data_IF_514533175299
#
_entry.id   IF_514533175299
#
_cell.length_a   1.000
_cell.length_b   1.000
_cell.length_c   1.000
_cell.angle_alpha   90.00
_cell.angle_beta   90.00
_cell.angle_gamma   90.00
#
_symmetry.space_group_name_H-M   'P 1'
#
loop_
_entity.id
_entity.type
_entity.pdbx_description
1 polymer ?
#
# COMPACT_ATOMS: atom_id res chain seq x y z
N UNK A 1 14.72 -17.94 7.94
CA UNK A 1 15.77 -16.71 8.50
C UNK A 1 16.12 -15.64 7.62
N UNK A 2 15.42 -14.61 8.26
CA UNK A 2 16.25 -13.38 7.08
C UNK A 2 17.37 -13.00 7.05
N UNK A 3 17.73 -12.47 5.91
CA UNK A 3 19.16 -12.33 4.99
C UNK A 3 19.19 -11.34 5.26
N UNK A 4 18.70 -10.22 4.92
CA UNK A 4 18.21 -8.81 5.03
C UNK A 4 17.43 -7.76 5.83
N UNK A 5 17.92 -6.98 6.32
CA UNK A 5 17.45 -6.19 7.56
C UNK A 5 15.63 -5.86 7.75
N UNK A 6 15.40 -5.81 5.98
CA UNK A 6 14.16 -5.31 5.65
C UNK A 6 13.53 -6.57 5.37
N UNK A 7 13.72 -7.47 5.63
CA UNK A 7 13.14 -8.81 5.45
C UNK A 7 12.83 -9.13 7.02
N UNK A 8 12.88 -8.33 8.43
CA UNK A 8 12.03 -8.62 9.57
C UNK A 8 11.15 -7.56 9.90
N UNK A 9 10.85 -6.22 8.72
CA UNK A 9 9.69 -6.09 9.10
C UNK A 9 8.52 -6.88 9.19
N UNK A 10 7.56 -6.76 10.10
CA UNK A 10 6.11 -7.20 9.46
C UNK A 10 5.55 -6.49 8.08
N UNK A 11 5.70 -5.09 8.48
CA UNK A 11 4.80 -4.20 6.97
C UNK A 11 5.44 -4.96 5.20
N UNK A 12 6.71 -5.08 5.63
CA UNK A 12 7.45 -5.77 4.61
C UNK A 12 6.64 -7.31 4.09
N UNK A 13 6.34 -8.36 5.17
CA UNK A 13 6.08 -9.27 4.87
C UNK A 13 4.36 -9.22 4.88
N UNK A 14 3.82 -8.11 5.06
CA UNK A 14 2.38 -7.64 5.05
C UNK A 14 2.44 -7.46 3.31
N UNK A 15 3.15 -6.49 2.91
CA UNK A 15 3.10 -5.97 1.16
C UNK A 15 3.48 -7.12 0.16
N UNK A 16 4.16 -8.15 0.79
CA UNK A 16 4.73 -9.44 -0.25
C UNK A 16 3.01 -9.99 0.03
N UNK A 17 2.38 -10.42 1.21
CA UNK A 17 1.25 -11.08 1.61
C UNK A 17 -0.17 -10.50 0.15
N UNK A 18 0.12 -8.95 0.51
CA UNK A 18 -0.77 -8.34 -0.90
C UNK A 18 -0.49 -8.29 -1.76
N UNK A 19 1.34 -8.50 -2.41
CA UNK A 19 1.40 -8.71 -3.77
C UNK A 19 0.88 -10.15 -4.19
N UNK A 20 0.76 -10.64 -3.38
CA UNK A 20 0.37 -12.54 -3.80
C UNK A 20 -0.97 -12.31 -4.44
N UNK A 21 -2.15 -11.53 -3.36
CA UNK A 21 -3.30 -11.36 -3.13
C UNK A 21 -3.42 -10.77 -4.84
N UNK A 22 -2.95 -9.49 -5.05
CA UNK A 22 -3.47 -8.45 -6.35
C UNK A 22 -2.68 -9.90 -7.19
N UNK A 23 -1.67 -10.37 -7.04
CA UNK A 23 -1.59 -11.56 -8.66
C UNK A 23 -2.32 -12.17 -9.28
N UNK A 24 -2.93 -12.83 -8.22
CA UNK A 24 -4.34 -14.13 -7.77
C UNK A 24 -5.38 -13.10 -8.37
N UNK A 25 -5.61 -11.89 -7.85
CA UNK A 25 -6.84 -11.06 -8.03
C UNK A 25 -6.60 -10.70 -9.90
N UNK A 26 -5.44 -10.72 -10.39
CA UNK A 26 -5.65 -9.81 -11.56
C UNK A 26 -5.17 -11.10 -12.42
N UNK A 27 -5.23 -12.36 -12.36
CA UNK A 27 -5.43 -13.83 -13.13
C UNK A 27 -7.38 -13.99 -13.13
N UNK A 28 -7.77 -13.28 -12.67
CA UNK A 28 -8.73 -13.06 -12.93
C UNK A 28 -10.01 -12.20 -13.43
N UNK A 29 -9.29 -10.74 -14.21
CA UNK A 29 -9.86 -9.99 -14.60
C UNK A 29 -8.80 -9.81 -16.24
N UNK A 30 -9.81 -9.01 -17.22
CA UNK A 30 -9.16 -9.11 -18.12
C UNK A 30 -7.52 -8.44 -18.35
N UNK A 31 -6.74 -8.85 -18.95
CA UNK A 31 -5.23 -8.19 -19.19
C UNK A 31 -5.55 -7.09 -20.06
N UNK A 32 -6.43 -7.01 -20.73
CA UNK A 32 -6.63 -5.69 -21.69
C UNK A 32 -6.74 -4.48 -20.60
N UNK A 33 -7.28 -4.51 -19.59
CA UNK A 33 -7.66 -3.45 -18.84
C UNK A 33 -6.19 -2.48 -18.18
N UNK A 34 -6.14 -1.54 -18.54
CA UNK A 34 -5.21 -0.37 -17.88
C UNK A 34 -5.04 -0.41 -16.50
N UNK A 35 -6.36 -0.96 -15.77
CA UNK A 35 -5.87 -1.24 -14.44
C UNK A 35 -5.30 -2.47 -14.10
N UNK A 36 -5.13 -3.29 -14.93
CA UNK A 36 -4.13 -4.06 -14.38
C UNK A 36 -3.00 -4.12 -14.24
N UNK A 37 -1.92 -3.25 -15.36
CA UNK A 37 -0.71 -2.87 -15.27
C UNK A 37 -0.40 -1.99 -13.97
N UNK A 38 -1.55 -1.08 -13.25
CA UNK A 38 -1.18 -0.14 -13.08
C UNK A 38 -1.55 -0.31 -11.56
N UNK A 39 -2.65 -1.81 -11.06
CA UNK A 39 -2.29 -2.31 -9.97
C UNK A 39 -1.18 -3.07 -9.74
N UNK A 40 -0.92 -3.66 -10.45
CA UNK A 40 0.06 -4.53 -10.47
C UNK A 40 1.80 -4.18 -10.13
N UNK A 41 2.06 -2.66 -10.70
CA UNK A 41 2.99 -1.47 -10.76
C UNK A 41 2.74 -1.34 -9.38
N UNK A 42 1.61 -0.58 -9.06
CA UNK A 42 1.67 0.04 -7.66
C UNK A 42 1.32 -0.76 -6.79
N UNK A 43 1.18 -2.39 -6.77
CA UNK A 43 1.37 -3.18 -5.01
C UNK A 43 2.64 -3.90 -5.35
N UNK A 44 3.82 -4.07 -6.14
CA UNK A 44 4.86 -4.12 -6.21
C UNK A 44 5.87 -2.97 -5.90
N UNK A 45 5.62 -1.39 -6.43
CA UNK A 45 6.05 -0.32 -5.72
C UNK A 45 6.39 -0.28 -4.25
N UNK A 46 5.02 -0.82 -3.74
CA UNK A 46 4.72 -1.00 -2.03
C UNK A 46 5.94 -1.93 -1.10
N UNK A 47 6.25 -3.00 -1.23
CA UNK A 47 7.73 -3.97 -0.90
C UNK A 47 9.20 -3.45 -1.31
N UNK A 48 8.83 -2.80 -2.29
CA UNK A 48 10.16 -2.04 -3.05
C UNK A 48 10.67 -0.82 -1.98
N UNK A 49 9.72 -0.14 -1.84
CA UNK A 49 9.74 1.16 -1.21
C UNK A 49 9.85 1.14 0.06
N UNK A 50 9.39 -0.17 0.78
CA UNK A 50 9.61 -0.58 2.34
C UNK A 50 11.35 -1.02 2.46
N UNK A 51 11.87 -1.66 1.47
CA UNK A 51 13.02 -2.29 1.36
C UNK A 51 14.17 -0.87 1.38
N UNK A 52 13.29 -0.34 0.52
CA UNK A 52 14.48 0.88 0.01
C UNK A 52 15.15 2.10 1.59
N UNK A 53 13.45 1.59 2.17
CA UNK A 53 13.14 3.05 2.85
C UNK A 53 13.87 2.42 4.45
N UNK A 54 14.08 1.11 4.53
CA UNK A 54 15.00 0.54 5.33
C UNK A 54 16.48 0.55 5.77
N UNK A 55 16.63 1.07 4.29
CA UNK A 55 18.12 0.88 4.23
C UNK A 55 18.72 1.93 3.99
N UNK A 56 17.75 2.97 3.88
CA UNK A 56 18.40 4.32 4.74
C UNK A 56 19.07 5.10 5.65
N UNK A 57 20.20 5.79 5.54
CA UNK A 57 20.87 6.37 6.65
C UNK A 57 20.21 7.20 7.49
N UNK A 58 19.42 8.02 6.90
CA UNK A 58 18.75 9.38 8.13
C UNK A 58 17.47 8.69 7.67
N UNK A 59 16.63 9.41 8.79
CA UNK A 59 15.31 9.49 9.21
C UNK A 59 14.38 9.79 8.15
N UNK A 60 14.67 11.16 7.84
CA UNK A 60 14.09 12.05 6.84
C UNK A 60 13.98 11.07 5.85
N UNK A 61 15.00 10.57 4.92
CA UNK A 61 15.03 9.76 3.79
C UNK A 61 14.06 8.20 3.97
N UNK A 62 14.21 7.50 5.13
CA UNK A 62 13.51 6.42 5.53
C UNK A 62 12.03 6.83 4.99
N UNK A 63 11.98 7.78 5.82
CA UNK A 63 10.24 8.35 5.83
C UNK A 63 10.26 8.89 4.70
N UNK A 64 10.41 9.12 3.71
CA UNK A 64 10.46 9.59 2.20
C UNK A 64 9.78 8.37 1.65
N UNK A 65 10.55 7.51 1.57
CA UNK A 65 10.17 5.85 1.07
C UNK A 65 8.97 5.17 1.78
N UNK A 66 8.58 5.57 2.84
CA UNK A 66 7.68 5.27 3.51
C UNK A 66 6.37 5.78 3.10
N UNK A 67 6.61 7.05 2.88
CA UNK A 67 5.71 7.75 2.32
C UNK A 67 4.82 7.50 1.05
N UNK A 68 5.92 7.25 0.17
CA UNK A 68 5.60 6.92 -1.53
C UNK A 68 5.12 4.76 -1.24
N UNK A 69 5.30 4.30 -0.13
CA UNK A 69 5.15 3.19 -0.26
C UNK A 69 3.35 2.95 0.59
N UNK A 70 3.43 4.11 1.26
CA UNK A 70 1.89 4.30 1.99
C UNK A 70 0.84 5.23 0.60
N UNK A 71 1.45 5.76 -0.17
CA UNK A 71 0.72 6.45 -1.30
C UNK A 71 0.27 5.52 -2.34
N UNK A 72 1.69 4.39 -2.56
CA UNK A 72 1.00 3.14 -3.69
C UNK A 72 -0.06 2.20 -2.93
N UNK A 73 0.15 1.80 -1.35
CA UNK A 73 -0.95 1.11 -0.93
C UNK A 73 -2.17 1.85 -0.81
N UNK A 74 -2.32 3.02 -0.47
CA UNK A 74 -3.49 3.92 -0.95
C UNK A 74 -4.11 4.10 -2.46
N UNK A 75 -3.28 4.07 -3.31
CA UNK A 75 -3.47 4.04 -5.01
C UNK A 75 -3.92 2.49 -5.08
N UNK A 76 -3.71 1.45 -4.66
CA UNK A 76 -3.97 0.13 -4.86
C UNK A 76 -5.52 0.13 -4.11
N UNK A 77 -5.88 0.58 -3.04
CA UNK A 77 -7.51 0.30 -2.67
C UNK A 77 -8.16 1.57 -3.48
N UNK A 78 -7.73 2.71 -4.61
CA UNK A 78 -8.49 3.35 -5.20
C UNK A 78 -8.58 2.83 -6.12
N UNK A 79 -7.55 1.79 -6.76
CA UNK A 79 -8.04 0.94 -7.99
C UNK A 79 -8.89 -0.02 -7.72
N UNK A 80 -8.78 -1.30 -6.91
CA UNK A 80 -10.11 -1.66 -6.32
C UNK A 80 -11.27 -1.60 -6.34
N UNK A 81 -11.30 -0.09 -5.56
CA UNK A 81 -12.75 0.77 -5.74
C UNK A 81 -13.12 0.53 -7.64
N UNK A 82 -12.01 1.33 -8.36
CA UNK A 82 -12.57 1.62 -9.51
C UNK A 82 -13.03 0.39 -10.26
N UNK A 83 -11.96 -0.75 -10.49
CA UNK A 83 -12.46 -2.46 -10.67
C UNK A 83 -13.97 -2.85 -10.31
N UNK A 84 -14.32 -2.55 -9.08
CA UNK A 84 -15.68 -3.05 -8.29
C UNK A 84 -16.32 -2.22 -9.45
N UNK A 85 -16.20 -0.44 -9.14
CA UNK A 85 -17.43 0.02 -9.62
C UNK A 85 -17.58 -0.12 -11.50
N UNK A 86 -16.36 -0.88 -12.10
CA UNK A 86 -16.52 -1.43 -13.23
C UNK A 86 -16.89 -2.35 -13.37
N UNK A 87 -17.58 -2.85 -12.50
CA UNK A 87 -17.91 -4.83 -12.16
C UNK A 87 -17.18 -5.90 -12.36
N UNK A 88 -15.79 -5.68 -12.16
CA UNK A 88 -14.86 -6.72 -12.68
C UNK A 88 -14.16 -7.69 -11.95
N UNK A 89 -14.30 -6.88 -10.47
CA UNK A 89 -14.11 -7.66 -9.17
C UNK A 89 -15.75 -7.84 -7.69
N UNK A 90 -15.80 -8.63 -7.44
CA UNK A 90 -16.60 -8.76 -6.16
C UNK A 90 -16.37 -7.77 -5.06
N UNK A 91 -17.47 -7.53 -4.62
CA UNK A 91 -17.58 -6.39 -3.48
C UNK A 91 -16.41 -7.68 -2.05
N UNK A 92 -16.46 -8.73 -2.16
CA UNK A 92 -15.91 -9.33 -1.19
C UNK A 92 -14.17 -9.66 -1.44
N UNK A 93 -13.64 -9.57 -2.66
CA UNK A 93 -12.34 -9.27 -3.38
C UNK A 93 -11.85 -7.81 -3.00
N UNK A 94 -12.81 -7.09 -3.41
CA UNK A 94 -12.02 -5.59 -2.80
C UNK A 94 -12.32 -5.00 -1.20
N UNK A 95 -12.59 -5.91 -0.69
CA UNK A 95 -12.73 -5.16 1.02
C UNK A 95 -11.68 -6.38 1.38
N UNK A 96 -11.36 -7.49 1.43
CA UNK A 96 -10.43 -8.38 1.17
C UNK A 96 -8.95 -7.70 1.42
N UNK A 97 -8.89 -7.43 0.03
CA UNK A 97 -7.31 -6.60 -0.40
C UNK A 97 -7.42 -4.91 0.66
N UNK A 98 -8.61 -4.36 0.38
CA UNK A 98 -8.06 -3.05 1.43
C UNK A 98 -8.05 -3.47 2.87
N UNK A 99 -8.66 -4.42 3.37
CA UNK A 99 -8.00 -5.12 4.51
C UNK A 99 -6.52 -4.80 4.80
N UNK A 100 -5.90 -5.82 4.00
CA UNK A 100 -4.25 -5.81 3.94
C UNK A 100 -3.63 -4.22 3.95
N UNK A 101 -4.27 -3.77 2.82
CA UNK A 101 -3.36 -2.32 2.34
C UNK A 101 -3.64 -1.79 3.73
N UNK A 102 -5.02 -1.42 4.08
CA UNK A 102 -5.26 -0.82 5.52
C UNK A 102 -4.15 -1.27 6.87
N UNK A 103 -3.89 -2.30 6.70
CA UNK A 103 -3.08 -2.94 7.64
C UNK A 103 -1.65 -2.52 7.40
N UNK A 104 -1.28 -2.31 6.45
CA UNK A 104 0.63 -2.55 5.82
C UNK A 104 0.36 -0.51 5.96
N UNK A 105 -0.87 0.51 5.61
CA UNK A 105 -0.81 1.94 5.88
C UNK A 105 -0.92 1.99 7.10
N UNK A 106 -0.93 1.39 7.92
CA UNK A 106 -1.26 1.57 9.52
C UNK A 106 0.51 1.73 9.92
N UNK A 107 0.86 0.72 9.24
CA UNK A 107 2.26 0.10 9.68
C UNK A 107 2.90 1.11 9.32
N UNK A 108 3.13 1.37 8.17
CA UNK A 108 3.78 2.53 7.87
C UNK A 108 4.04 4.00 8.55
N UNK A 109 2.69 4.48 8.92
CA UNK A 109 2.60 5.84 9.46
C UNK A 109 3.29 5.46 11.10
N UNK A 110 3.07 4.36 11.40
CA UNK A 110 3.82 4.07 12.50
C UNK A 110 5.26 3.96 12.35
N UNK A 111 5.52 3.43 11.78
CA UNK A 111 6.91 3.54 11.47
C UNK A 111 7.80 5.09 10.82
N UNK A 112 6.36 5.90 10.26
CA UNK A 112 7.29 7.37 10.23
C UNK A 112 6.95 8.09 11.44
N UNK A 113 6.58 7.68 12.02
CA UNK A 113 6.36 8.50 13.50
C UNK A 113 7.30 8.18 14.22
N UNK A 114 7.70 7.00 13.95
CA UNK A 114 8.81 6.34 15.25
C UNK A 114 10.17 6.99 14.36
N UNK A 115 10.20 7.55 12.93
CA UNK A 115 11.49 8.43 12.28
C UNK A 115 11.42 9.22 12.51
N UNK A 116 10.15 10.03 12.56
CA UNK A 116 10.06 11.30 12.88
C UNK A 116 9.75 12.54 13.65
N UNK A 117 10.60 13.18 15.12
CA UNK A 117 9.82 13.74 15.93
C UNK A 117 9.30 15.10 15.17
N UNK A 118 9.23 15.21 14.43
CA UNK A 118 8.71 16.69 13.85
C UNK A 118 7.42 16.49 12.97
N UNK A 119 7.19 15.44 12.40
CA UNK A 119 6.06 15.31 11.37
C UNK A 119 4.59 16.29 11.96
N UNK A 120 4.09 17.31 12.03
CA UNK A 120 2.62 17.53 12.16
C UNK A 120 1.65 17.20 11.52
N UNK A 121 0.67 16.28 11.53
CA UNK A 121 -0.86 15.98 11.12
C UNK A 121 -1.51 17.01 11.13
N UNK A 122 -2.13 17.28 9.66
CA UNK A 122 -3.27 18.21 9.56
C UNK A 122 -4.74 17.32 9.91
N UNK A 123 -5.46 18.41 10.77
CA UNK A 123 -6.34 17.26 11.03
C UNK A 123 -7.55 17.10 9.90
N UNK A 124 -8.10 15.87 10.71
CA UNK A 124 -9.19 14.80 9.54
C UNK A 124 -9.96 16.13 8.87
N UNK A 125 -10.06 16.45 7.66
CA UNK A 125 -10.91 17.04 6.71
C UNK A 125 -12.52 16.52 6.48
N UNK A 126 -13.87 17.13 7.90
CA UNK A 126 -15.12 17.08 7.56
C UNK A 126 -15.22 17.50 6.34
N UNK A 127 -15.64 16.46 5.44
CA UNK A 127 -16.31 17.16 4.08
C UNK A 127 -17.69 16.57 4.96
N UNK A 128 -18.16 17.71 4.57
CA UNK A 128 -19.75 18.03 5.02
C UNK A 128 -20.82 17.02 3.95
N UNK A 129 -21.41 15.14 4.25
CA UNK A 129 -22.31 14.90 2.90
C UNK A 129 -22.88 16.02 2.26
N UNK A 130 -22.24 16.40 0.71
CA UNK A 130 -23.59 17.27 0.37
C UNK A 130 -24.71 16.89 0.14
N UNK A 131 -25.81 17.73 0.22
CA UNK A 131 -27.24 18.09 0.43
C UNK A 131 -27.42 17.74 -1.06
#
# INVERSE_FOLDING_TARGET
MSVLDHEKLNVYQRSLDFVRFADSLLETIPKRLASHDQLERAATSIPLNIAEGDGKFTAAGRCRFFDIASGSALGCAAMLDVLLRKGVIEPSQANEGKEILRVIVAMLVGLIRNNSSDRVHEEQATYNELD
#
